data_IF_767396340537
#
_entry.id   IF_767396340537
#
_cell.length_a   1.000
_cell.length_b   1.000
_cell.length_c   1.000
_cell.angle_alpha   90.00
_cell.angle_beta   90.00
_cell.angle_gamma   90.00
#
_symmetry.space_group_name_H-M   'P 1'
#
loop_
_entity.id
_entity.type
_entity.pdbx_description
1 polymer ?
#
# COMPACT_ATOMS: atom_id res chain seq x y z
N UNK A 1 65.53 -10.82 -21.11
CA UNK A 1 63.99 -10.62 -20.97
C UNK A 1 62.49 -11.06 -20.69
N UNK A 2 63.43 -12.20 -19.77
CA UNK A 2 62.56 -13.71 -19.34
C UNK A 2 62.21 -13.11 -18.09
N UNK A 3 62.90 -12.02 -17.10
CA UNK A 3 62.80 -11.69 -15.66
C UNK A 3 61.24 -10.67 -15.91
N UNK A 4 61.13 -10.05 -16.61
CA UNK A 4 60.21 -8.94 -16.96
C UNK A 4 59.08 -9.78 -16.97
N UNK A 5 58.91 -11.06 -17.73
CA UNK A 5 58.09 -11.07 -18.42
C UNK A 5 57.45 -11.94 -17.15
N UNK A 6 58.47 -13.07 -15.82
CA UNK A 6 58.10 -13.38 -15.12
C UNK A 6 57.06 -12.69 -14.13
N UNK A 7 57.43 -11.46 -13.64
CA UNK A 7 56.84 -10.54 -12.85
C UNK A 7 55.51 -10.33 -13.58
N UNK A 8 55.27 -10.03 -15.02
CA UNK A 8 54.13 -9.80 -15.39
C UNK A 8 53.00 -10.50 -15.08
N UNK A 9 53.48 -12.06 -15.07
CA UNK A 9 53.17 -13.12 -15.56
C UNK A 9 52.47 -13.53 -13.84
N UNK A 10 53.24 -12.95 -12.82
CA UNK A 10 53.11 -12.80 -11.67
C UNK A 10 51.94 -11.99 -10.99
N UNK A 11 52.24 -10.39 -11.36
CA UNK A 11 51.10 -9.50 -11.45
C UNK A 11 49.32 -10.09 -11.45
N UNK A 12 49.65 -10.40 -13.26
CA UNK A 12 48.41 -10.61 -13.69
C UNK A 12 47.73 -12.29 -12.51
N UNK A 13 48.30 -12.98 -12.30
CA UNK A 13 47.79 -13.79 -11.21
C UNK A 13 47.44 -13.51 -9.94
N UNK A 14 47.97 -12.14 -9.66
CA UNK A 14 47.71 -12.12 -8.43
C UNK A 14 46.40 -10.96 -8.34
N UNK A 15 46.40 -9.99 -9.86
CA UNK A 15 45.02 -9.87 -9.88
C UNK A 15 44.08 -10.48 -10.10
N UNK A 16 43.89 -11.67 -10.94
CA UNK A 16 42.72 -12.90 -10.86
C UNK A 16 42.23 -13.33 -9.91
N UNK A 17 43.43 -13.57 -8.46
CA UNK A 17 43.40 -13.92 -7.05
C UNK A 17 42.31 -13.33 -6.62
N UNK A 18 42.71 -11.61 -7.03
CA UNK A 18 41.84 -10.62 -6.40
C UNK A 18 40.34 -10.81 -7.05
N UNK A 19 39.99 -10.25 -7.54
CA UNK A 19 38.91 -10.85 -8.16
C UNK A 19 38.23 -11.79 -7.99
N UNK A 20 38.53 -13.31 -7.82
CA UNK A 20 38.22 -14.17 -7.37
C UNK A 20 37.57 -13.95 -5.92
N UNK A 21 37.93 -13.36 -5.16
CA UNK A 21 37.83 -13.29 -3.48
C UNK A 21 36.84 -12.03 -2.95
N UNK A 22 36.75 -11.05 -4.06
CA UNK A 22 35.50 -10.36 -4.28
C UNK A 22 34.44 -11.07 -4.85
N UNK A 23 34.57 -11.22 -6.10
CA UNK A 23 33.02 -12.28 -6.30
C UNK A 23 32.30 -12.86 -5.22
N UNK A 24 33.49 -14.03 -4.33
CA UNK A 24 33.02 -14.69 -3.31
C UNK A 24 32.38 -13.95 -2.38
N UNK A 25 32.93 -12.96 -1.57
CA UNK A 25 32.62 -11.75 -0.77
C UNK A 25 30.78 -11.33 -1.29
N UNK A 26 31.15 -10.91 -2.16
CA UNK A 26 29.41 -11.06 -3.00
C UNK A 26 28.70 -11.99 -3.07
N UNK A 27 28.83 -13.01 -3.09
CA UNK A 27 27.74 -14.30 -3.70
C UNK A 27 27.29 -14.87 -2.17
N UNK A 28 28.01 -14.60 -1.29
CA UNK A 28 27.63 -14.92 -0.08
C UNK A 28 26.81 -14.14 0.52
N UNK A 29 27.13 -12.55 0.47
CA UNK A 29 26.07 -11.48 0.98
C UNK A 29 24.45 -11.28 0.30
N UNK A 30 24.71 -11.87 -0.66
CA UNK A 30 23.30 -12.17 -1.50
C UNK A 30 21.98 -13.31 -1.56
N UNK A 31 23.02 -14.50 -0.61
CA UNK A 31 21.76 -15.63 -0.33
C UNK A 31 21.23 -15.24 1.44
N UNK A 32 20.60 -14.39 1.54
CA UNK A 32 19.46 -13.94 2.44
C UNK A 32 19.18 -15.27 2.52
N UNK A 33 18.18 -16.03 3.90
CA UNK A 33 17.37 -16.60 3.94
C UNK A 33 15.65 -16.25 3.36
N UNK A 34 15.64 -17.45 2.39
CA UNK A 34 14.11 -17.27 2.37
C UNK A 34 13.13 -17.77 3.01
N UNK A 35 12.83 -16.45 3.81
CA UNK A 35 11.43 -16.44 5.15
C UNK A 35 10.36 -16.90 3.99
N UNK A 36 9.91 -18.24 4.60
CA UNK A 36 8.56 -18.14 3.96
C UNK A 36 7.64 -17.40 4.78
N UNK A 37 7.16 -16.67 3.87
CA UNK A 37 6.24 -15.50 4.97
C UNK A 37 4.99 -16.48 4.45
N UNK A 38 4.17 -17.21 5.87
CA UNK A 38 3.36 -17.48 6.22
C UNK A 38 1.73 -16.43 5.62
N UNK A 39 1.43 -16.09 4.71
CA UNK A 39 0.80 -15.53 4.42
C UNK A 39 -0.42 -15.31 5.26
N UNK A 40 -0.53 -14.11 6.16
CA UNK A 40 -1.98 -14.22 7.42
C UNK A 40 -3.30 -14.35 6.31
N UNK A 41 -3.55 -15.38 5.89
CA UNK A 41 -4.95 -15.82 5.18
C UNK A 41 -5.69 -15.28 6.14
N UNK A 42 -6.19 -13.90 5.88
CA UNK A 42 -7.19 -13.36 6.74
C UNK A 42 -8.45 -14.53 6.91
N UNK A 43 -9.32 -14.60 8.41
CA UNK A 43 -10.45 -15.23 8.02
C UNK A 43 -11.19 -15.09 7.18
N UNK A 44 -11.30 -13.73 6.79
CA UNK A 44 -11.80 -14.02 5.45
C UNK A 44 -12.02 -14.36 4.33
N UNK A 45 -10.69 -14.83 3.96
CA UNK A 45 -10.13 -15.47 2.84
C UNK A 45 -10.57 -16.75 2.57
N UNK A 46 -11.14 -16.94 3.81
CA UNK A 46 -11.89 -18.93 3.82
C UNK A 46 -12.90 -19.20 3.15
N UNK A 47 -13.14 -20.38 2.99
CA UNK A 47 -14.46 -20.85 2.55
C UNK A 47 -15.25 -20.40 3.71
N UNK A 48 -15.38 -20.16 4.43
CA UNK A 48 -16.48 -19.91 5.74
C UNK A 48 -16.75 -18.15 6.04
N UNK A 49 -15.85 -17.54 5.79
CA UNK A 49 -15.47 -15.76 5.26
C UNK A 49 -16.73 -15.32 4.55
N UNK A 50 -15.97 -15.87 3.21
CA UNK A 50 -16.74 -15.69 1.90
C UNK A 50 -18.21 -16.36 2.18
N UNK A 51 -18.73 -17.60 2.93
CA UNK A 51 -20.00 -17.71 3.18
C UNK A 51 -20.72 -16.45 3.92
N UNK A 52 -20.25 -16.09 5.07
CA UNK A 52 -20.81 -15.03 5.61
C UNK A 52 -20.74 -13.66 4.87
N UNK A 53 -19.77 -13.52 4.32
CA UNK A 53 -19.80 -11.84 3.45
C UNK A 53 -21.09 -12.36 2.74
N UNK A 54 -20.88 -13.14 1.42
CA UNK A 54 -22.27 -13.48 0.90
C UNK A 54 -23.65 -13.30 2.09
N UNK A 55 -24.04 -13.70 3.29
CA UNK A 55 -25.02 -13.73 4.04
C UNK A 55 -25.33 -12.87 4.33
N UNK A 56 -24.67 -11.84 5.23
CA UNK A 56 -24.42 -10.20 4.95
C UNK A 56 -24.95 -9.21 3.99
N UNK A 57 -24.11 -9.46 2.87
CA UNK A 57 -24.77 -8.25 1.53
C UNK A 57 -26.36 -9.39 1.53
N UNK A 58 -26.76 -10.97 1.50
CA UNK A 58 -27.60 -11.28 0.93
C UNK A 58 -28.63 -10.46 2.15
N UNK A 59 -28.66 -10.38 3.44
CA UNK A 59 -29.21 -9.53 4.51
C UNK A 59 -29.58 -8.31 4.30
N UNK A 60 -28.48 -7.27 3.62
CA UNK A 60 -28.36 -6.30 3.38
C UNK A 60 -29.35 -5.59 2.43
N UNK A 61 -28.98 -6.33 1.25
CA UNK A 61 -29.99 -6.26 -0.06
C UNK A 61 -31.24 -6.72 -0.15
N UNK A 62 -32.04 -7.71 0.73
CA UNK A 62 -32.98 -8.17 0.28
C UNK A 62 -33.90 -6.90 0.80
N UNK A 63 -35.37 -6.98 0.29
CA UNK A 63 -36.47 -6.51 0.83
C UNK A 63 -37.02 -7.46 1.93
N UNK A 64 -37.43 -6.33 2.92
CA UNK A 64 -37.75 -7.03 4.48
C UNK A 64 -39.24 -7.64 4.09
N UNK A 65 -39.87 -7.17 3.04
CA UNK A 65 -41.51 -7.78 3.00
C UNK A 65 -41.67 -8.64 2.18
N UNK A 66 -40.57 -9.11 1.44
CA UNK A 66 -40.59 -10.24 0.07
C UNK A 66 -39.46 -11.07 0.36
N UNK A 67 -38.55 -10.53 1.39
CA UNK A 67 -37.89 -11.61 1.84
C UNK A 67 -36.43 -11.95 0.81
N UNK A 68 -36.28 -11.22 0.06
CA UNK A 68 -35.69 -11.98 -1.40
C UNK A 68 -34.85 -10.35 -1.97
N UNK A 69 -34.04 -10.55 -2.57
CA UNK A 69 -33.83 -9.27 -3.73
C UNK A 69 -34.49 -9.21 -5.19
N UNK A 70 -35.27 -7.81 -4.79
CA UNK A 70 -36.05 -7.77 -6.30
C UNK A 70 -35.51 -8.06 -7.62
N UNK A 71 -36.14 -8.72 -8.26
CA UNK A 71 -35.73 -9.10 -10.00
C UNK A 71 -35.01 -7.81 -10.44
N UNK A 72 -34.43 -7.82 -11.36
CA UNK A 72 -33.60 -6.92 -12.41
C UNK A 72 -33.22 -5.89 -11.04
N UNK A 73 -32.47 -5.77 -9.91
CA UNK A 73 -32.65 -4.82 -9.02
C UNK A 73 -31.27 -3.55 -9.57
N UNK A 74 -30.39 -4.21 -10.62
CA UNK A 74 -29.31 -3.40 -11.01
C UNK A 74 -29.81 -2.73 -11.96
N UNK A 75 -30.84 -2.77 -12.81
CA UNK A 75 -31.69 -1.98 -13.76
C UNK A 75 -32.25 -0.68 -13.24
N UNK A 76 -32.86 -0.64 -12.22
CA UNK A 76 -33.88 -0.11 -11.15
C UNK A 76 -32.96 1.23 -10.44
N UNK A 77 -31.69 0.39 -9.82
CA UNK A 77 -30.23 0.79 -9.27
C UNK A 77 -30.32 1.99 -10.26
N UNK A 78 -29.87 1.42 -11.43
CA UNK A 78 -29.13 2.67 -12.96
C UNK A 78 -30.44 3.72 -12.96
N UNK A 79 -31.71 3.39 -12.93
CA UNK A 79 -32.65 4.12 -12.79
C UNK A 79 -32.49 5.10 -11.65
N UNK A 80 -32.71 4.99 -11.04
CA UNK A 80 -31.88 5.27 -9.50
C UNK A 80 -31.55 6.39 -9.15
N UNK A 81 -29.83 5.85 -9.72
CA UNK A 81 -28.72 7.01 -9.95
C UNK A 81 -29.02 8.04 -11.23
N UNK A 82 -29.44 7.71 -12.08
CA UNK A 82 -29.78 8.77 -13.17
C UNK A 82 -30.98 10.34 -12.52
N UNK A 83 -31.86 9.72 -11.27
CA UNK A 83 -32.70 10.73 -10.78
C UNK A 83 -31.96 11.58 -9.59
N UNK A 84 -31.09 11.14 -9.25
CA UNK A 84 -29.99 11.81 -8.55
C UNK A 84 -29.65 13.25 -8.90
N UNK A 85 -29.67 14.25 -8.37
CA UNK A 85 -29.39 15.48 -9.09
C UNK A 85 -27.77 15.72 -8.99
N UNK A 86 -27.32 15.76 -10.12
CA UNK A 86 -26.16 15.73 -10.66
C UNK A 86 -25.53 17.09 -10.45
N UNK A 87 -24.16 16.85 -8.91
CA UNK A 87 -23.23 17.98 -8.63
C UNK A 87 -23.45 19.11 -9.43
N UNK A 88 -23.23 19.12 -10.76
CA UNK A 88 -22.78 20.55 -11.39
C UNK A 88 -24.28 21.42 -11.63
N UNK A 89 -25.56 21.09 -10.83
CA UNK A 89 -26.72 21.48 -10.66
C UNK A 89 -26.66 22.46 -9.35
N UNK A 90 -25.75 21.96 -8.35
CA UNK A 90 -26.05 22.07 -6.83
C UNK A 90 -24.69 22.83 -6.33
N UNK A 91 -23.65 22.55 -7.02
CA UNK A 91 -22.29 23.33 -6.91
C UNK A 91 -21.78 24.14 -7.92
N UNK A 92 -22.08 25.55 -7.96
CA UNK A 92 -22.16 26.52 -9.20
C UNK A 92 -20.66 26.86 -8.56
N UNK A 93 -19.40 26.06 -9.25
CA UNK A 93 -18.34 26.62 -9.02
C UNK A 93 -18.32 28.06 -9.77
N UNK A 94 -18.52 28.96 -8.76
CA UNK A 94 -18.53 30.35 -9.29
C UNK A 94 -19.06 31.39 -8.27
N UNK A 95 -19.98 31.48 -7.40
CA UNK A 95 -21.17 32.55 -7.32
C UNK A 95 -21.22 32.30 -5.23
N UNK A 96 -21.34 31.39 -5.37
CA UNK A 96 -21.05 31.23 -3.45
C UNK A 96 -19.67 29.91 -3.15
N UNK A 97 -18.60 30.78 -2.83
CA UNK A 97 -17.47 29.86 -2.34
C UNK A 97 -18.11 29.63 -0.76
N UNK A 98 -19.34 28.41 -0.93
CA UNK A 98 -19.09 27.77 0.35
C UNK A 98 -17.69 27.20 0.69
N UNK A 99 -17.44 28.20 1.51
CA UNK A 99 -16.20 28.30 2.26
C UNK A 99 -16.16 27.54 3.31
N UNK A 100 -15.85 25.64 2.87
CA UNK A 100 -16.51 24.20 3.89
C UNK A 100 -15.17 24.79 4.71
N UNK A 101 -15.31 25.31 5.55
CA UNK A 101 -14.23 25.28 7.35
C UNK A 101 -14.06 23.71 6.81
N UNK A 102 -13.11 23.08 6.68
CA UNK A 102 -12.72 21.76 7.11
C UNK A 102 -12.54 21.24 8.67
N UNK A 103 -12.58 20.38 8.78
CA UNK A 103 -13.23 19.91 10.40
C UNK A 103 -12.24 18.75 10.49
N UNK A 104 -11.75 17.98 10.75
CA UNK A 104 -11.01 16.45 12.05
C UNK A 104 -12.55 16.08 12.13
N UNK A 105 -13.29 15.41 11.36
CA UNK A 105 -14.56 14.52 12.07
C UNK A 105 -14.00 13.66 13.53
N UNK A 106 -12.89 13.50 13.73
CA UNK A 106 -12.28 12.83 14.81
C UNK A 106 -12.24 11.58 14.55
N UNK A 107 -11.33 10.63 15.25
CA UNK A 107 -10.98 10.92 16.56
C UNK A 107 -9.64 12.07 16.68
N UNK A 108 -9.39 12.55 18.12
CA UNK A 108 -8.39 13.57 18.40
C UNK A 108 -6.76 12.73 18.40
N UNK A 109 -6.64 11.64 18.60
CA UNK A 109 -5.68 10.55 18.66
C UNK A 109 -5.88 9.29 18.30
N UNK A 110 -5.52 9.34 16.88
CA UNK A 110 -5.22 8.63 15.97
C UNK A 110 -4.23 9.08 15.01
N UNK A 111 -2.91 9.42 15.71
CA UNK A 111 -2.26 9.21 14.41
C UNK A 111 -2.48 7.77 13.97
N UNK A 112 -2.25 7.62 12.30
CA UNK A 112 -2.56 6.74 11.84
C UNK A 112 -0.87 5.80 11.74
N UNK A 113 -0.37 5.38 10.37
CA UNK A 113 0.58 4.51 10.41
C UNK A 113 1.85 5.93 10.63
N UNK A 114 2.20 6.60 11.61
CA UNK A 114 3.39 7.02 11.44
C UNK A 114 4.37 6.47 11.42
N UNK A 115 5.31 6.41 10.09
CA UNK A 115 6.86 5.61 9.80
C UNK A 115 7.93 5.93 10.02
N UNK A 116 8.18 7.25 10.03
CA UNK A 116 8.90 7.94 10.69
C UNK A 116 8.66 9.74 11.16
N UNK A 117 9.79 9.78 12.47
CA UNK A 117 9.44 10.98 13.19
C UNK A 117 10.95 12.12 12.71
N UNK A 118 10.76 12.56 12.33
CA UNK A 118 11.83 14.02 12.42
C UNK A 118 12.40 14.90 13.25
N UNK A 119 13.18 15.44 13.80
CA UNK A 119 13.22 16.17 15.03
C UNK A 119 14.59 16.73 14.79
N UNK A 120 14.44 18.28 14.22
CA UNK A 120 15.67 19.70 13.88
C UNK A 120 16.43 19.63 15.01
N UNK A 121 17.76 19.47 14.70
CA UNK A 121 18.69 19.66 15.68
C UNK A 121 18.91 20.75 16.37
N UNK A 122 18.89 21.62 15.64
CA UNK A 122 18.71 22.88 16.03
C UNK A 122 17.87 23.74 16.54
N UNK A 123 16.39 23.27 16.85
CA UNK A 123 15.46 23.35 17.61
C UNK A 123 14.55 22.10 17.78
N UNK A 124 14.67 22.05 19.33
CA UNK A 124 13.63 20.66 19.46
C UNK A 124 12.28 20.88 19.19
N UNK A 125 11.60 21.89 18.93
CA UNK A 125 10.25 22.28 18.87
C UNK A 125 10.08 22.15 17.63
N UNK A 126 10.80 22.04 16.87
CA UNK A 126 10.32 21.26 15.47
C UNK A 126 10.27 19.83 15.20
N UNK A 127 8.92 19.23 15.03
CA UNK A 127 8.95 17.77 14.86
C UNK A 127 7.73 17.62 14.01
N UNK A 128 8.52 16.89 12.43
CA UNK A 128 7.47 16.18 11.42
C UNK A 128 7.50 15.02 11.65
N UNK A 129 6.27 14.12 11.09
CA UNK A 129 6.19 13.25 10.63
C UNK A 129 5.59 12.63 9.32
N UNK A 130 5.99 11.52 9.20
CA UNK A 130 5.41 11.31 7.53
C UNK A 130 4.65 9.73 7.79
N UNK A 131 3.46 9.61 7.14
CA UNK A 131 2.84 8.95 6.53
C UNK A 131 2.78 8.16 5.25
N UNK A 132 2.75 6.77 5.69
CA UNK A 132 2.95 5.95 4.56
C UNK A 132 1.76 5.55 3.77
N UNK A 133 1.38 5.94 2.27
CA UNK A 133 0.32 5.33 1.69
C UNK A 133 0.70 3.90 0.83
N UNK A 134 0.02 3.25 1.08
CA UNK A 134 0.25 1.63 0.12
C UNK A 134 -0.18 2.20 -1.35
N UNK A 135 1.05 2.52 -1.93
CA UNK A 135 0.44 2.37 -3.52
C UNK A 135 -0.15 0.99 -3.81
#
# INVERSE_FOLDING_TARGET
>A
MKKRCFFSILFLAVLILLTISVKNVFFVNHAGPKIKIKSTSSEESSPSGRKARMEYFWRMLRDPATDKIPENIRARELEFARSIPKSSQTLKKGSAVLTYTWKNAGPIDIGGRTRALAVDVSNPNIIIEILLFPM
#
